data_IF_863435993039
#
_entry.id   IF_863435993039
#
_cell.length_a   1.000
_cell.length_b   1.000
_cell.length_c   1.000
_cell.angle_alpha   90.00
_cell.angle_beta   90.00
_cell.angle_gamma   90.00
#
_symmetry.space_group_name_H-M   'P 1'
#
loop_
_entity.id
_entity.type
_entity.pdbx_description
1 polymer ?
#
# COMPACT_ATOMS: atom_id res chain seq x y z
N UNK A 1 -19.74 8.46 -38.31
CA UNK A 1 -18.12 8.46 -37.42
C UNK A 1 -18.01 7.52 -35.88
N UNK A 2 -17.37 6.29 -36.20
CA UNK A 2 -17.70 4.74 -35.65
C UNK A 2 -16.33 5.74 -34.74
N UNK A 3 -16.64 5.52 -34.13
CA UNK A 3 -14.81 6.59 -32.64
C UNK A 3 -14.61 4.94 -32.30
N UNK A 4 -13.30 4.54 -32.54
CA UNK A 4 -13.31 3.24 -32.54
C UNK A 4 -12.38 3.34 -30.78
N UNK A 5 -13.04 3.12 -30.05
CA UNK A 5 -12.69 3.34 -28.37
C UNK A 5 -11.25 2.33 -28.56
N UNK A 6 -10.12 3.33 -28.64
CA UNK A 6 -8.67 2.65 -28.51
C UNK A 6 -9.08 1.66 -27.53
N UNK A 7 -8.99 0.50 -27.51
CA UNK A 7 -9.06 -0.44 -25.99
C UNK A 7 -7.41 -0.47 -25.04
N UNK A 8 -6.52 0.34 -25.81
CA UNK A 8 -4.80 0.51 -25.15
C UNK A 8 -4.61 1.67 -24.56
N UNK A 9 -5.35 2.63 -24.40
CA UNK A 9 -4.87 3.66 -23.01
C UNK A 9 -5.02 3.54 -21.91
N UNK A 10 -3.93 3.89 -21.53
CA UNK A 10 -4.31 4.01 -19.58
C UNK A 10 -4.84 4.94 -19.39
N UNK A 11 -5.16 4.61 -17.73
CA UNK A 11 -5.60 6.00 -17.16
C UNK A 11 -4.66 6.24 -16.12
N UNK A 12 -5.07 7.49 -15.37
CA UNK A 12 -4.70 8.22 -14.11
C UNK A 12 -3.97 6.80 -12.74
N UNK A 13 -5.29 5.65 -12.80
CA UNK A 13 -5.19 5.07 -11.93
C UNK A 13 -3.90 3.79 -12.41
N UNK A 14 -3.89 4.09 -13.45
CA UNK A 14 -2.55 2.81 -13.91
C UNK A 14 -1.65 3.78 -13.98
N UNK A 15 -1.53 4.93 -14.40
CA UNK A 15 0.09 5.46 -13.64
C UNK A 15 0.16 5.69 -11.98
N UNK A 16 -0.93 5.62 -11.26
CA UNK A 16 -0.28 5.77 -9.73
C UNK A 16 0.02 4.34 -9.42
N UNK A 17 -0.90 3.66 -10.18
CA UNK A 17 -0.10 1.93 -9.42
C UNK A 17 1.15 1.84 -10.06
N UNK A 18 1.46 2.69 -11.61
CA UNK A 18 2.74 2.21 -11.89
C UNK A 18 3.86 2.70 -11.45
N UNK A 19 3.67 4.18 -10.81
CA UNK A 19 4.66 4.62 -9.65
C UNK A 19 4.80 4.13 -8.27
N UNK A 20 3.51 3.48 -7.85
CA UNK A 20 3.74 2.76 -6.63
C UNK A 20 4.45 1.32 -6.52
N UNK A 21 4.41 0.68 -7.91
CA UNK A 21 5.66 -0.31 -8.30
C UNK A 21 7.17 -0.03 -8.07
N UNK A 22 7.68 1.42 -8.57
CA UNK A 22 8.44 1.54 -9.24
C UNK A 22 8.87 2.33 -7.37
N UNK A 23 8.22 2.79 -6.90
CA UNK A 23 8.21 2.75 -5.44
C UNK A 23 8.35 2.12 -4.34
N UNK A 24 7.89 0.66 -4.38
CA UNK A 24 7.82 -0.38 -4.07
C UNK A 24 9.18 -0.82 -4.22
N UNK A 25 9.75 -1.00 -5.37
CA UNK A 25 10.99 -1.76 -5.98
C UNK A 25 11.93 -1.29 -4.99
N UNK A 26 11.87 0.47 -4.70
CA UNK A 26 13.05 1.31 -4.08
C UNK A 26 12.81 0.74 -2.97
N UNK A 27 11.88 0.77 -2.44
CA UNK A 27 11.59 0.30 -1.06
C UNK A 27 12.42 -0.42 -0.86
N UNK A 28 12.31 -1.84 -1.34
CA UNK A 28 13.06 -3.18 -0.93
C UNK A 28 14.37 -3.61 -1.29
N UNK A 29 14.60 -2.55 -2.09
CA UNK A 29 16.24 -2.59 -2.75
C UNK A 29 16.91 -1.61 -1.33
N UNK A 30 16.40 -0.44 -1.38
CA UNK A 30 16.93 -0.05 0.13
C UNK A 30 17.21 -0.73 1.59
N UNK A 31 15.71 -1.80 1.75
CA UNK A 31 15.67 -2.72 2.80
C UNK A 31 16.95 -3.35 2.56
N UNK A 32 17.06 -4.35 1.76
CA UNK A 32 17.84 -5.42 1.46
C UNK A 32 18.92 -5.44 1.00
N UNK A 33 19.46 -4.35 0.48
CA UNK A 33 20.64 -4.17 -0.02
C UNK A 33 21.66 -2.80 0.10
N UNK A 34 20.79 -1.78 0.74
CA UNK A 34 21.14 -0.23 0.81
C UNK A 34 20.41 0.03 1.72
N UNK A 35 20.29 -0.26 3.37
CA UNK A 35 19.75 0.06 4.51
C UNK A 35 20.20 0.85 4.94
N UNK A 36 21.18 1.71 4.53
CA UNK A 36 21.66 3.03 5.34
C UNK A 36 21.20 4.07 4.17
N UNK A 37 20.69 3.86 3.11
CA UNK A 37 19.98 5.07 2.22
C UNK A 37 18.30 5.55 2.26
N UNK A 38 18.16 5.91 3.81
CA UNK A 38 17.01 6.68 4.30
C UNK A 38 15.64 7.09 2.78
N UNK A 39 15.94 7.86 2.16
CA UNK A 39 15.36 7.99 1.39
C UNK A 39 14.78 7.15 0.31
N UNK A 40 15.48 6.16 0.18
CA UNK A 40 14.61 5.11 -0.53
C UNK A 40 13.32 4.40 0.24
N UNK A 41 13.81 4.22 1.35
CA UNK A 41 12.58 3.73 2.58
C UNK A 41 11.26 4.87 2.25
N UNK A 42 11.29 6.06 2.52
CA UNK A 42 10.52 7.00 2.19
C UNK A 42 9.83 7.02 1.08
N UNK A 43 10.93 7.08 -0.01
CA UNK A 43 10.03 7.12 -1.18
C UNK A 43 9.24 5.95 -1.67
N UNK A 44 9.81 4.43 -0.74
CA UNK A 44 8.80 3.36 -0.96
C UNK A 44 7.58 3.23 0.06
N UNK A 45 7.60 4.05 0.88
CA UNK A 45 6.27 4.06 1.68
C UNK A 45 5.03 4.83 0.71
N UNK A 46 5.36 5.37 0.24
CA UNK A 46 4.29 6.04 -0.51
C UNK A 46 3.48 4.91 -2.00
N UNK A 47 3.83 3.81 -1.80
CA UNK A 47 3.08 2.74 -2.46
C UNK A 47 2.32 1.92 -1.75
N UNK A 48 2.62 1.42 -0.24
CA UNK A 48 1.55 1.06 0.33
C UNK A 48 -0.12 1.75 0.38
N UNK A 49 -0.15 3.01 0.57
CA UNK A 49 -1.82 3.97 0.24
C UNK A 49 -1.50 3.77 -0.78
N UNK A 50 -1.20 3.63 -1.96
CA UNK A 50 -1.47 3.62 -3.35
C UNK A 50 -2.40 2.07 -3.74
N UNK A 51 -2.07 0.85 -3.13
CA UNK A 51 -2.30 -0.12 -3.52
C UNK A 51 -3.68 -0.12 -2.79
N UNK A 52 -3.21 -0.32 -0.98
CA UNK A 52 -4.76 -0.08 -0.44
C UNK A 52 -5.53 0.62 -0.84
N UNK A 53 -6.10 1.87 -1.35
CA UNK A 53 -6.52 3.00 -1.91
C UNK A 53 -7.41 2.12 -2.98
N UNK A 54 -6.40 1.79 -4.03
CA UNK A 54 -7.30 0.95 -5.26
C UNK A 54 -7.59 -0.62 -5.04
N UNK A 55 -7.45 -1.01 -4.07
CA UNK A 55 -7.76 -2.51 -3.89
C UNK A 55 -9.61 -2.48 -3.04
N UNK A 56 -9.53 -0.74 -2.55
CA UNK A 56 -11.05 -0.49 -2.19
C UNK A 56 -11.79 0.29 -2.89
N UNK A 57 -11.26 1.59 -3.96
CA UNK A 57 -11.91 1.88 -5.22
C UNK A 57 -12.01 0.87 -5.94
N UNK A 58 -11.72 -0.24 -6.20
CA UNK A 58 -11.85 -1.30 -7.25
C UNK A 58 -12.44 -2.54 -6.88
N UNK A 59 -12.87 -2.41 -5.44
CA UNK A 59 -13.30 -3.53 -4.83
C UNK A 59 -15.12 -3.47 -5.64
N UNK A 60 -15.49 -4.54 -6.06
CA UNK A 60 -17.11 -4.50 -6.62
C UNK A 60 -17.95 -5.46 -5.50
N UNK A 61 -17.80 -7.25 -5.56
CA UNK A 61 -18.82 -7.74 -5.38
C UNK A 61 -18.44 -8.72 -3.99
N UNK A 62 -16.92 -9.43 -3.80
CA UNK A 62 -16.24 -10.59 -3.41
C UNK A 62 -15.01 -10.25 -2.99
N UNK A 63 -14.66 -10.66 -2.10
CA UNK A 63 -13.27 -11.25 -1.69
C UNK A 63 -12.46 -11.83 -2.73
N UNK A 64 -11.24 -11.39 -3.15
CA UNK A 64 -10.20 -11.75 -4.28
C UNK A 64 -9.51 -13.08 -3.29
N UNK A 65 -9.69 -14.01 -4.15
CA UNK A 65 -9.67 -15.72 -2.95
C UNK A 65 -7.70 -15.53 -3.61
N UNK A 66 -7.02 -14.82 -4.82
CA UNK A 66 -6.12 -15.47 -5.48
C UNK A 66 -5.14 -14.78 -4.81
N UNK A 67 -5.45 -13.37 -3.80
CA UNK A 67 -4.78 -12.62 -3.07
C UNK A 67 -4.39 -13.10 -1.80
N UNK A 68 -4.99 -14.11 -1.44
CA UNK A 68 -4.42 -14.59 -0.04
C UNK A 68 -3.99 -15.76 -0.05
N UNK A 69 -4.09 -16.99 -1.43
CA UNK A 69 -3.19 -17.62 -1.60
C UNK A 69 -1.94 -17.17 -2.07
N UNK A 70 -1.81 -15.98 -2.62
CA UNK A 70 -0.22 -15.42 -2.86
C UNK A 70 0.31 -15.09 -1.53
N UNK A 71 -0.51 -14.50 -0.81
CA UNK A 71 -0.51 -13.77 0.48
C UNK A 71 0.32 -15.21 1.29
N UNK A 72 -0.69 -16.42 1.36
CA UNK A 72 0.19 -17.67 2.27
C UNK A 72 1.32 -18.01 1.71
N UNK A 73 0.96 -17.99 0.48
CA UNK A 73 2.41 -18.60 -0.27
C UNK A 73 3.87 -17.83 0.41
N UNK A 74 3.25 -16.25 0.12
CA UNK A 74 4.52 -15.87 0.27
C UNK A 74 4.61 -15.73 1.74
N UNK A 75 4.11 -15.62 2.86
CA UNK A 75 4.27 -15.99 4.01
C UNK A 75 4.58 -16.72 4.25
N UNK A 76 5.01 -18.22 3.85
CA UNK A 76 5.61 -19.63 3.71
C UNK A 76 6.70 -19.27 3.47
N UNK A 77 7.12 -18.88 2.29
CA UNK A 77 8.16 -18.76 1.36
C UNK A 77 9.31 -17.90 2.84
N UNK A 78 8.72 -16.20 3.16
CA UNK A 78 9.65 -15.77 4.07
C UNK A 78 9.99 -16.46 5.57
N UNK A 79 9.15 -17.23 5.69
CA UNK A 79 9.00 -17.75 7.42
C UNK A 79 10.19 -18.71 7.42
N UNK A 80 9.92 -19.88 5.90
CA UNK A 80 10.95 -20.85 5.54
C UNK A 80 12.61 -20.15 5.42
N UNK A 81 12.72 -19.24 4.96
CA UNK A 81 13.87 -18.15 4.58
C UNK A 81 14.75 -17.79 5.24
N UNK A 82 13.78 -16.92 6.58
CA UNK A 82 14.51 -16.61 7.71
C UNK A 82 14.67 -17.38 8.75
N UNK A 83 13.73 -18.56 8.85
CA UNK A 83 13.51 -19.47 9.86
C UNK A 83 12.94 -18.94 11.48
N UNK A 84 12.00 -17.64 10.99
CA UNK A 84 11.40 -16.90 11.69
C UNK A 84 10.03 -17.06 11.28
N UNK A 85 9.31 -16.47 12.24
CA UNK A 85 7.55 -16.23 11.83
C UNK A 85 7.82 -14.60 11.71
N UNK A 86 8.02 -13.97 10.89
CA UNK A 86 7.60 -12.57 10.94
C UNK A 86 6.29 -11.80 10.70
N UNK A 87 5.77 -10.63 11.31
CA UNK A 87 4.52 -10.07 10.92
C UNK A 87 4.01 -10.81 9.39
N UNK A 88 2.45 -10.83 9.79
CA UNK A 88 1.55 -11.06 8.52
C UNK A 88 1.89 -10.12 6.85
N UNK A 89 2.28 -10.73 6.20
CA UNK A 89 2.72 -9.26 4.83
C UNK A 89 0.94 -8.88 4.57
N UNK A 90 1.73 -7.93 3.64
CA UNK A 90 0.29 -6.85 3.65
C UNK A 90 -0.56 -7.43 2.67
N UNK A 91 -0.15 -8.47 1.71
CA UNK A 91 -1.26 -9.09 1.11
C UNK A 91 -2.27 -9.87 1.79
N UNK A 92 -2.02 -10.31 3.18
CA UNK A 92 -3.21 -10.82 3.77
C UNK A 92 -4.04 -9.69 4.16
N UNK A 93 -3.44 -8.09 4.43
CA UNK A 93 -4.27 -6.91 5.44
C UNK A 93 -4.94 -6.80 4.64
N UNK A 94 -4.50 -6.72 3.31
CA UNK A 94 -5.90 -6.17 2.33
C UNK A 94 -6.53 -7.41 1.86
N UNK A 95 -6.80 -8.73 1.84
CA UNK A 95 -7.49 -9.42 1.47
C UNK A 95 -8.66 -9.37 3.27
N UNK A 96 -7.96 -9.11 4.06
CA UNK A 96 -8.86 -9.24 5.10
C UNK A 96 -9.97 -7.52 5.16
N UNK A 97 -8.84 -6.68 4.66
CA UNK A 97 -9.80 -5.40 4.22
C UNK A 97 -10.84 -5.63 2.85
N UNK A 98 -10.60 -6.35 2.11
CA UNK A 98 -11.75 -6.95 1.41
C UNK A 98 -12.91 -7.35 1.80
N UNK A 99 -12.77 -8.30 2.86
CA UNK A 99 -13.70 -9.10 3.64
C UNK A 99 -14.24 -8.13 4.27
N UNK A 100 -13.99 -7.14 5.04
CA UNK A 100 -14.04 -6.48 6.12
C UNK A 100 -15.44 -5.28 5.03
N UNK A 101 -14.95 -4.47 3.97
CA UNK A 101 -15.67 -3.70 3.14
C UNK A 101 -17.26 -5.02 2.56
N UNK A 102 -16.91 -6.36 2.37
CA UNK A 102 -17.54 -6.72 1.68
C UNK A 102 -18.74 -7.12 2.93
N UNK A 103 -18.78 -7.62 4.31
CA UNK A 103 -19.57 -7.49 5.51
C UNK A 103 -20.50 -6.45 5.77
N UNK A 104 -19.39 -5.39 5.69
CA UNK A 104 -20.00 -4.03 6.58
C UNK A 104 -19.98 -2.90 4.79
N UNK A 105 -20.29 -3.39 3.85
CA UNK A 105 -21.05 -2.78 2.36
C UNK A 105 -22.20 -1.78 2.72
N UNK A 106 -22.95 -2.24 3.77
CA UNK A 106 -24.22 -1.93 3.67
C UNK A 106 -23.86 -0.65 4.76
N UNK A 107 -23.56 -0.47 5.74
CA UNK A 107 -23.32 0.19 6.42
C UNK A 107 -22.23 1.19 6.05
N UNK A 108 -21.09 1.13 5.38
CA UNK A 108 -20.67 2.13 4.38
C UNK A 108 -20.72 2.95 3.89
N UNK A 109 -21.97 2.49 2.98
CA UNK A 109 -22.74 3.26 2.07
C UNK A 109 -24.24 3.54 2.58
N UNK A 110 -24.95 3.20 3.55
CA UNK A 110 -26.21 3.63 4.12
C UNK A 110 -25.98 5.07 4.62
N UNK A 111 -25.64 5.48 5.69
CA UNK A 111 -25.43 7.38 5.81
C UNK A 111 -23.84 8.00 5.82
N UNK A 112 -24.28 9.17 5.41
CA UNK A 112 -23.09 9.85 4.65
C UNK A 112 -21.97 9.67 5.33
N UNK A 113 -21.90 10.07 6.30
CA UNK A 113 -20.57 9.93 7.59
C UNK A 113 -20.45 8.50 8.05
N UNK A 114 -21.10 7.35 8.27
CA UNK A 114 -20.88 5.90 8.54
C UNK A 114 -19.36 5.47 8.13
N UNK A 115 -19.00 5.55 6.87
CA UNK A 115 -18.38 4.63 6.23
C UNK A 115 -16.74 5.61 6.83
N UNK A 116 -16.69 7.07 6.94
CA UNK A 116 -15.42 7.92 7.38
C UNK A 116 -15.79 7.87 9.22
N UNK A 117 -16.87 6.79 9.85
CA UNK A 117 -16.42 6.61 11.08
C UNK A 117 -16.08 5.45 11.14
N UNK A 118 -16.07 4.84 10.32
CA UNK A 118 -15.37 3.45 10.20
C UNK A 118 -13.85 3.37 9.79
N UNK A 119 -13.30 4.26 8.88
CA UNK A 119 -12.24 4.66 8.71
C UNK A 119 -11.20 5.05 9.98
N UNK A 120 -11.95 6.14 10.29
CA UNK A 120 -11.08 6.67 11.87
C UNK A 120 -11.16 5.84 12.76
N UNK A 121 -11.70 5.09 13.14
CA UNK A 121 -11.66 3.66 14.00
C UNK A 121 -10.74 2.78 13.89
N UNK A 122 -10.98 2.44 12.63
CA UNK A 122 -9.46 1.21 11.71
C UNK A 122 -8.21 2.25 11.82
N UNK A 123 -7.92 3.58 11.76
CA UNK A 123 -6.87 4.38 12.01
C UNK A 123 -6.56 4.44 13.75
N UNK A 124 -7.25 4.32 14.25
CA UNK A 124 -7.18 4.59 15.95
C UNK A 124 -7.38 3.11 16.46
N UNK A 125 -7.75 1.76 16.02
CA UNK A 125 -7.47 0.58 16.06
C UNK A 125 -6.08 0.01 15.74
N UNK A 126 -5.39 1.39 14.92
CA UNK A 126 -4.28 0.53 14.17
C UNK A 126 -3.14 0.36 14.96
N UNK A 127 -2.67 1.46 16.37
CA UNK A 127 -2.16 1.17 17.71
C UNK A 127 -1.92 -0.47 18.46
N UNK A 128 -3.45 -1.06 18.06
CA UNK A 128 -3.41 -2.87 18.87
C UNK A 128 -2.90 -3.26 17.60
N UNK A 129 -3.03 -3.27 16.73
CA UNK A 129 -3.32 -4.30 15.35
C UNK A 129 -1.84 -4.16 15.06
N UNK A 130 -0.90 -3.34 14.95
CA UNK A 130 0.43 -3.10 13.91
C UNK A 130 1.06 -4.65 14.60
N UNK A 131 1.39 -4.53 15.88
CA UNK A 131 2.89 -5.64 16.23
C UNK A 131 1.73 -7.26 15.53
N UNK A 132 0.76 -7.43 15.28
CA UNK A 132 0.27 -8.75 14.18
C UNK A 132 0.18 -8.92 12.90
N UNK A 133 -0.14 -7.84 12.10
CA UNK A 133 -0.65 -7.33 11.40
C UNK A 133 0.57 -6.14 10.31
N UNK A 134 1.13 -6.59 9.37
CA UNK A 134 2.02 -5.48 8.39
C UNK A 134 0.73 -4.39 8.17
N UNK A 135 1.31 -3.49 8.34
CA UNK A 135 0.58 -1.94 8.90
C UNK A 135 -1.24 -1.93 9.44
N UNK A 136 -1.11 -3.35 10.37
CA UNK A 136 -2.04 -3.07 10.99
C UNK A 136 -3.72 -3.03 9.90
N UNK A 137 -4.72 -2.27 11.08
CA UNK A 137 -6.24 -1.71 11.13
C UNK A 137 -5.79 -0.32 9.82
N UNK A 138 -4.65 0.28 9.41
CA UNK A 138 -4.25 1.05 8.52
C UNK A 138 -4.84 1.06 7.05
N UNK A 139 -4.21 -0.37 6.42
CA UNK A 139 -3.97 -1.06 5.34
C UNK A 139 -6.17 -0.96 5.13
N UNK A 140 -7.07 -1.29 6.28
CA UNK A 140 -8.49 -1.01 6.32
C UNK A 140 -9.21 0.26 6.04
N UNK A 141 -8.61 0.72 7.11
CA UNK A 141 -8.66 2.37 6.55
C UNK A 141 -8.53 3.18 5.33
N UNK A 142 -7.52 2.87 4.65
CA UNK A 142 -6.82 3.34 3.50
C UNK A 142 -7.62 2.62 2.67
N UNK A 143 -8.12 1.59 2.41
CA UNK A 143 -9.34 0.63 1.40
C UNK A 143 -10.73 1.47 1.54
N UNK A 144 -11.49 1.35 2.67
CA UNK A 144 -12.47 2.06 3.39
C UNK A 144 -12.38 3.77 2.63
N UNK A 145 -11.59 4.65 2.48
CA UNK A 145 -11.22 5.57 1.97
C UNK A 145 -11.29 5.44 0.45
N UNK A 146 -10.91 4.41 -0.09
CA UNK A 146 -10.86 4.32 -1.67
C UNK A 146 -12.50 3.56 -2.17
N UNK A 147 -12.95 2.67 -1.16
CA UNK A 147 -13.94 2.48 -1.31
C UNK A 147 -15.36 4.09 -1.39
N UNK A 148 -15.20 4.50 -0.33
CA UNK A 148 -16.23 5.53 -0.14
C UNK A 148 -16.00 6.82 -1.63
N UNK A 149 -14.73 6.85 -2.09
CA UNK A 149 -14.60 7.93 -3.17
C UNK A 149 -15.03 7.71 -4.22
N UNK A 150 -15.20 6.14 -4.50
CA UNK A 150 -15.81 6.15 -5.91
C UNK A 150 -17.69 6.14 -5.64
N UNK A 151 -18.39 6.79 -4.44
CA UNK A 151 -19.34 6.96 -4.37
C UNK A 151 -19.48 8.41 -4.86
N UNK A 152 -20.51 8.79 -5.20
CA UNK A 152 -20.84 10.81 -5.73
C UNK A 152 -21.14 11.11 -4.52
N UNK A 153 -21.46 10.62 -3.91
CA UNK A 153 -21.66 11.20 -2.16
C UNK A 153 -20.38 11.37 -1.05
N UNK A 154 -19.16 11.35 -1.81
CA UNK A 154 -18.10 11.75 -1.35
C UNK A 154 -17.66 12.69 -0.57
N UNK A 155 -17.52 13.38 0.67
CA UNK A 155 -17.38 14.98 0.73
C UNK A 155 -15.65 14.65 1.05
N UNK A 156 -15.33 15.71 -0.03
CA UNK A 156 -13.60 15.62 -0.63
C UNK A 156 -12.98 16.07 0.79
N UNK A 157 -13.54 17.09 1.59
CA UNK A 157 -12.93 17.70 3.00
C UNK A 157 -12.76 16.45 4.03
N UNK A 158 -13.56 15.75 4.19
CA UNK A 158 -13.43 14.71 5.19
C UNK A 158 -12.76 13.51 4.85
N UNK A 159 -12.47 13.35 3.44
CA UNK A 159 -11.68 12.33 2.56
C UNK A 159 -10.23 12.79 2.78
N UNK A 160 -10.00 14.01 2.65
CA UNK A 160 -8.57 14.98 2.51
C UNK A 160 -8.01 14.82 4.42
N UNK A 161 -8.94 14.88 5.11
CA UNK A 161 -8.77 15.26 6.80
C UNK A 161 -8.49 13.92 7.00
N UNK A 162 -8.98 12.74 6.69
CA UNK A 162 -8.83 11.00 7.43
C UNK A 162 -7.72 10.60 6.61
N UNK A 163 -7.33 11.42 5.47
CA UNK A 163 -5.66 11.27 4.62
C UNK A 163 -4.59 11.66 5.44
N UNK A 164 -4.86 13.28 5.65
CA UNK A 164 -3.97 13.68 6.49
C UNK A 164 -3.25 12.78 7.86
N UNK A 165 -4.44 12.71 8.65
CA UNK A 165 -4.64 12.03 9.35
C UNK A 165 -3.95 10.59 9.41
N UNK A 166 -3.97 9.72 8.51
CA UNK A 166 -4.16 8.38 8.06
C UNK A 166 -2.12 8.54 8.02
N UNK A 167 -1.68 9.88 6.59
CA UNK A 167 -0.17 9.96 6.70
C UNK A 167 0.19 10.35 8.05
N UNK A 168 -0.46 10.83 8.76
CA UNK A 168 0.83 11.17 10.55
C UNK A 168 0.83 9.70 11.24
N UNK A 169 -0.30 8.99 11.26
CA UNK A 169 -0.47 7.65 11.64
C UNK A 169 0.83 6.69 11.29
N UNK A 170 1.02 6.92 9.84
CA UNK A 170 1.55 5.85 8.83
C UNK A 170 2.98 6.29 8.99
N UNK A 171 3.15 7.55 9.31
CA UNK A 171 4.73 8.53 9.54
C UNK A 171 4.95 8.24 10.83
N UNK A 172 4.25 7.96 12.05
CA UNK A 172 4.76 7.71 13.48
C UNK A 172 5.07 6.40 13.14
N UNK A 173 4.19 5.34 12.96
CA UNK A 173 4.78 3.88 12.51
C UNK A 173 5.98 3.80 11.89
N UNK A 174 6.20 4.45 10.70
CA UNK A 174 7.55 4.32 10.20
C UNK A 174 8.45 4.68 11.40
N UNK A 175 8.61 5.92 12.02
CA UNK A 175 9.79 5.82 12.89
C UNK A 175 9.79 5.26 14.01
N UNK A 176 8.66 4.71 14.28
CA UNK A 176 8.88 3.68 15.56
C UNK A 176 9.52 2.28 15.46
N UNK A 177 9.02 1.75 13.73
CA UNK A 177 9.61 0.51 13.21
C UNK A 177 11.31 0.63 13.11
N UNK A 178 11.71 1.85 12.81
CA UNK A 178 12.92 2.10 12.54
C UNK A 178 13.76 2.44 13.86
N UNK A 179 13.77 2.73 15.01
CA UNK A 179 13.78 3.44 16.46
C UNK A 179 14.34 1.66 16.91
N UNK A 180 13.67 0.74 16.33
CA UNK A 180 13.76 -0.78 16.93
C UNK A 180 14.93 -1.44 15.97
N UNK A 181 14.66 -0.94 14.78
CA UNK A 181 16.07 -1.67 14.00
C UNK A 181 17.51 -0.94 13.93
N UNK A 182 17.71 0.01 14.60
CA UNK A 182 19.22 1.08 14.90
C UNK A 182 19.42 1.91 13.75
N UNK A 183 18.11 2.26 12.61
CA UNK A 183 18.29 3.19 11.68
C UNK A 183 18.02 4.58 11.91
N UNK A 184 19.67 5.18 12.03
CA UNK A 184 19.48 7.08 12.40
C UNK A 184 18.35 7.14 11.63
N UNK A 185 17.07 7.88 11.50
CA UNK A 185 16.10 8.74 11.13
C UNK A 185 16.09 9.81 11.78
N UNK A 186 16.49 11.32 11.06
CA UNK A 186 16.99 12.45 11.05
C UNK A 186 15.29 12.70 11.23
N UNK A 187 15.58 14.13 11.88
CA UNK A 187 14.02 14.55 12.10
C UNK A 187 14.18 15.42 10.65
N UNK A 188 14.81 15.73 9.76
CA UNK A 188 14.63 15.87 8.60
C UNK A 188 14.01 14.47 7.60
N UNK A 189 14.53 13.56 7.47
CA UNK A 189 13.36 12.23 7.03
C UNK A 189 12.21 12.45 7.53
N UNK A 190 11.57 12.66 8.83
CA UNK A 190 10.73 12.01 9.24
C UNK A 190 9.34 13.47 8.45
N UNK A 191 10.27 14.43 8.91
CA UNK A 191 9.27 15.74 8.15
C UNK A 191 8.87 15.32 6.28
N UNK A 192 10.10 14.57 5.48
CA UNK A 192 10.05 14.46 4.32
C UNK A 192 9.47 13.21 4.13
N UNK A 193 9.15 12.31 5.04
CA UNK A 193 8.44 11.02 4.87
C UNK A 193 6.81 11.57 5.22
N UNK A 194 6.73 12.25 6.52
CA UNK A 194 5.17 12.64 6.24
C UNK A 194 4.51 13.60 4.85
N UNK A 195 5.67 14.20 4.94
CA UNK A 195 5.00 15.46 3.03
C UNK A 195 4.95 14.68 2.24
N UNK A 196 5.96 13.39 2.14
CA UNK A 196 5.17 12.44 0.14
C UNK A 196 4.11 11.61 0.80
N UNK A 197 3.78 10.98 2.07
CA UNK A 197 2.93 10.68 2.39
C UNK A 197 1.56 11.24 2.29
N UNK A 198 1.47 12.53 2.90
CA UNK A 198 0.20 13.63 2.80
C UNK A 198 -0.01 13.83 0.90
N UNK A 199 1.45 13.82 0.21
CA UNK A 199 0.74 14.67 -1.14
C UNK A 199 0.47 13.28 -1.72
N UNK A 200 1.09 12.09 -1.39
CA UNK A 200 0.46 10.47 -2.03
C UNK A 200 -1.11 10.52 -1.80
N UNK A 201 -1.68 11.00 -0.54
CA UNK A 201 -2.93 10.47 0.14
C UNK A 201 -3.87 11.53 -0.93
N UNK A 202 -3.54 13.42 -0.68
CA UNK A 202 -4.06 13.89 -1.31
C UNK A 202 -4.36 13.76 -2.94
N UNK A 203 -3.04 13.37 -3.62
CA UNK A 203 -3.11 13.28 -4.98
C UNK A 203 -4.06 12.43 -5.49
N UNK A 204 -4.09 10.98 -4.60
CA UNK A 204 -4.87 9.85 -4.89
C UNK A 204 -7.01 10.07 -4.50
N UNK A 205 -7.18 11.30 -4.04
CA UNK A 205 -8.34 11.51 -3.29
C UNK A 205 -8.80 12.79 -4.41
N UNK A 206 -7.61 13.60 -4.74
CA UNK A 206 -8.40 14.34 -6.36
C UNK A 206 -8.47 14.23 -7.60
N UNK A 207 -7.51 12.93 -7.49
CA UNK A 207 -7.44 12.49 -9.39
C UNK A 207 -8.55 12.23 -9.92
N UNK A 208 -8.99 12.76 -10.83
CA UNK A 208 -9.80 12.39 -11.99
C UNK A 208 -9.23 11.17 -12.91
N UNK A 209 -9.60 10.05 -12.42
CA UNK A 209 -9.19 8.52 -12.82
C UNK A 209 -10.23 8.05 -14.62
N UNK A 210 -10.49 9.18 -14.85
CA UNK A 210 -11.35 9.48 -16.01
C UNK A 210 -10.68 9.39 -16.88
N UNK A 211 -9.70 10.17 -16.66
CA UNK A 211 -8.25 10.87 -17.64
C UNK A 211 -7.07 9.88 -18.62
N UNK A 212 -7.70 9.77 -19.61
CA UNK A 212 -6.51 9.40 -20.56
C UNK A 212 -4.85 9.32 -20.81
N UNK A 213 -4.43 8.86 -20.59
CA UNK A 213 -2.52 9.19 -20.97
C UNK A 213 -2.51 8.25 -21.97
N UNK A 214 -1.25 9.05 -22.92
CA UNK A 214 -0.67 8.60 -23.73
C UNK A 214 0.19 7.50 -24.26
N UNK A 215 0.43 7.26 -22.66
CA UNK A 215 0.81 5.68 -22.54
C UNK A 215 0.74 4.35 -22.06
N UNK A 216 0.87 3.39 -22.76
CA UNK A 216 0.57 2.27 -22.29
C UNK A 216 1.34 1.26 -20.82
N UNK A 217 0.28 1.73 -19.86
CA UNK A 217 0.49 1.14 -18.47
C UNK A 217 -0.07 0.14 -17.71
N UNK A 218 -1.33 -0.17 -18.91
CA UNK A 218 -2.00 -1.31 -18.39
C UNK A 218 -1.73 -2.87 -18.28
N UNK A 219 -0.70 -3.27 -18.64
CA UNK A 219 -0.14 -4.46 -18.12
C UNK A 219 0.74 -4.46 -17.00
N UNK A 220 1.61 -3.47 -16.25
CA UNK A 220 2.02 -2.83 -15.08
C UNK A 220 0.82 -3.29 -14.48
N UNK A 221 0.04 -2.30 -14.24
CA UNK A 221 -0.79 -1.88 -13.76
C UNK A 221 -1.91 -3.16 -13.29
N UNK A 222 -2.17 -4.09 -13.98
CA UNK A 222 -2.84 -5.16 -13.89
C UNK A 222 -2.40 -6.42 -13.26
N UNK A 223 -1.04 -6.59 -13.53
CA UNK A 223 -0.21 -7.69 -12.80
C UNK A 223 0.50 -6.94 -11.29
N UNK A 224 0.32 -6.28 -10.92
CA UNK A 224 0.78 -5.89 -9.65
C UNK A 224 1.04 -6.81 -8.74
N UNK A 225 0.46 -8.08 -8.22
CA UNK A 225 0.09 -8.93 -7.84
C UNK A 225 0.91 -9.73 -7.54
N UNK A 226 1.53 -9.92 -9.35
CA UNK A 226 2.42 -11.12 -9.40
C UNK A 226 4.14 -10.51 -9.67
N UNK A 227 3.98 -9.16 -10.26
CA UNK A 227 5.44 -7.97 -9.63
C UNK A 227 6.28 -7.95 -8.15
N UNK A 228 4.75 -7.63 -7.54
CA UNK A 228 4.98 -8.15 -5.69
C UNK A 228 5.78 -8.94 -5.64
N UNK A 229 4.93 -10.53 -5.79
CA UNK A 229 5.41 -11.38 -4.88
C UNK A 229 6.84 -11.93 -6.03
N UNK A 230 7.19 -11.88 -7.13
CA UNK A 230 8.23 -12.20 -7.83
C UNK A 230 9.43 -11.04 -7.27
N UNK A 231 9.43 -10.03 -7.10
CA UNK A 231 10.15 -9.28 -6.58
C UNK A 231 10.46 -9.47 -5.52
N UNK A 232 9.54 -9.56 -4.42
CA UNK A 232 9.79 -10.02 -3.04
C UNK A 232 11.27 -11.30 -3.19
N UNK A 233 10.35 -12.30 -3.68
CA UNK A 233 11.32 -13.52 -4.02
C UNK A 233 12.98 -13.04 -4.13
N UNK A 234 13.13 -12.84 -5.41
CA UNK A 234 14.21 -11.85 -5.98
C UNK A 234 14.92 -11.61 -4.24
N UNK A 235 14.61 -10.31 -4.22
CA UNK A 235 15.13 -9.43 -3.07
C UNK A 235 15.79 -10.02 -2.12
N UNK A 236 15.25 -10.62 -1.44
CA UNK A 236 15.00 -12.01 -0.06
C UNK A 236 15.92 -13.01 -0.32
N UNK A 237 16.11 -13.70 -1.83
CA UNK A 237 17.06 -14.62 -2.43
C UNK A 237 18.22 -13.82 -2.51
N UNK A 238 18.97 -12.89 -2.73
CA UNK A 238 19.90 -11.76 -3.26
C UNK A 238 20.66 -11.39 -2.13
N UNK A 239 19.84 -10.99 -0.95
CA UNK A 239 20.00 -10.43 0.46
C UNK A 239 20.44 -12.22 1.25
N UNK A 240 19.89 -12.56 1.37
CA UNK A 240 20.53 -14.38 2.32
C UNK A 240 21.66 -14.81 1.33
N UNK A 241 21.41 -15.03 -0.29
CA UNK A 241 23.14 -14.98 -1.26
C UNK A 241 24.02 -14.45 -0.33
N UNK A 242 24.27 -13.09 -0.16
CA UNK A 242 24.83 -11.98 0.14
C UNK A 242 25.66 -12.01 1.76
N UNK A 243 24.29 -12.21 2.55
CA UNK A 243 24.92 -12.33 3.72
C UNK A 243 25.52 -13.94 3.91
N UNK A 244 25.08 -15.28 3.20
CA UNK A 244 25.44 -16.19 3.64
C UNK A 244 26.80 -16.22 2.78
N UNK A 245 27.05 -16.30 1.67
CA UNK A 245 28.68 -16.23 0.99
C UNK A 245 29.44 -14.95 1.20
N UNK A 246 29.42 -13.91 2.49
CA UNK A 246 30.01 -13.46 2.26
C UNK A 246 30.29 -12.49 1.41
N UNK A 247 30.00 -11.59 0.62
CA UNK A 247 30.37 -10.37 -0.19
C UNK A 247 30.46 -9.09 0.68
N UNK A 248 32.00 -9.74 1.52
CA UNK A 248 32.27 -8.34 2.66
C UNK A 248 33.14 -7.24 1.71
N UNK A 249 33.07 -6.96 0.47
CA UNK A 249 33.78 -5.87 0.04
C UNK A 249 32.86 -5.37 -1.20
N UNK A 250 31.88 -4.67 -1.19
CA UNK A 250 31.08 -4.13 -2.06
C UNK A 250 30.47 -2.56 -0.85
#
# INVERSE_FOLDING_TARGET
>A
MIITRNKHQSNYQDLLKTLAIIAMIIDHVGLYLYPELTIMRIIGRTAMPVFCFFAGYNFHDKPKTHIIIFGVLLQIYTTVLFKQFLTTNILISIYLGQWYIYYFRNSLTRFFYSGYCHAIIMVILWYISWALIDYGTLVIAIMILGFISKHEQANLKLCCFIAIFASFVHSTLFTLAISFNEFNFSNTDLILNLTFLTITYILMIISDYSQKIPINLKWISRNVLYIYCIKIMILQFIFIYKYTYGFKNW
#
